data_IF_075949766317
#
_entry.id   IF_075949766317
#
_cell.length_a   1.000
_cell.length_b   1.000
_cell.length_c   1.000
_cell.angle_alpha   90.00
_cell.angle_beta   90.00
_cell.angle_gamma   90.00
#
_symmetry.space_group_name_H-M   'P 1'
#
loop_
_entity.id
_entity.type
_entity.pdbx_description
1 polymer ?
#
# COMPACT_ATOMS: atom_id res chain seq x y z
N UNK A 1 -6.02 -7.46 31.61
CA UNK A 1 -6.83 -6.24 30.97
C UNK A 1 -5.80 -5.15 30.19
N UNK A 2 -5.40 -5.62 29.06
CA UNK A 2 -4.34 -5.03 28.26
C UNK A 2 -4.89 -3.69 28.16
N UNK A 3 -4.11 -2.56 28.80
CA UNK A 3 -4.02 -0.78 28.49
C UNK A 3 -4.07 -0.61 27.22
N UNK A 4 -5.04 0.00 26.43
CA UNK A 4 -4.71 0.58 25.44
C UNK A 4 -4.03 1.63 25.98
N UNK A 5 -2.68 1.67 25.15
CA UNK A 5 -2.41 2.91 25.07
C UNK A 5 -2.52 3.80 24.42
N UNK A 6 -3.27 5.07 25.05
CA UNK A 6 -3.98 6.33 24.23
C UNK A 6 -3.06 6.40 22.55
N UNK A 7 -3.26 6.47 21.87
CA UNK A 7 -3.08 6.40 20.28
C UNK A 7 -2.83 8.37 20.35
N UNK A 8 -1.61 8.78 19.81
CA UNK A 8 -1.45 9.87 19.39
C UNK A 8 -2.24 10.85 18.95
N UNK A 9 -3.13 11.83 19.10
CA UNK A 9 -4.26 12.69 18.52
C UNK A 9 -3.28 13.00 16.79
N UNK A 10 -3.87 12.44 15.82
CA UNK A 10 -3.83 12.69 14.17
C UNK A 10 -3.41 14.62 13.87
N UNK A 11 -3.02 14.84 13.15
CA UNK A 11 -3.05 16.14 13.02
C UNK A 11 -4.56 16.15 11.69
N UNK A 12 -5.66 16.73 11.84
CA UNK A 12 -5.92 16.85 10.76
C UNK A 12 -6.28 17.07 9.17
N UNK A 13 -4.85 17.45 9.38
CA UNK A 13 -4.56 18.69 7.48
C UNK A 13 -3.49 17.88 6.97
N UNK A 14 -3.22 16.67 7.43
CA UNK A 14 -2.32 15.38 7.53
C UNK A 14 -2.56 14.10 6.74
N UNK A 15 -2.36 13.85 6.05
CA UNK A 15 -2.84 12.54 5.36
C UNK A 15 -2.35 11.06 6.16
N UNK A 16 -3.16 9.84 6.23
CA UNK A 16 -3.37 9.30 6.70
C UNK A 16 -3.08 7.40 6.73
N UNK A 17 -1.72 6.75 6.34
CA UNK A 17 -1.86 5.62 6.18
C UNK A 17 -2.47 4.20 7.06
N UNK A 18 -3.29 3.82 6.76
CA UNK A 18 -4.25 3.07 7.92
C UNK A 18 -3.46 1.64 7.05
N UNK A 19 -3.14 0.56 8.30
CA UNK A 19 -2.49 -0.74 7.86
C UNK A 19 -3.75 -1.43 9.02
N UNK A 20 -4.02 -2.11 8.46
CA UNK A 20 -4.93 -3.66 8.74
C UNK A 20 -3.86 -4.98 8.58
N UNK A 21 -3.10 -5.43 9.74
CA UNK A 21 -2.14 -6.56 9.96
C UNK A 21 -2.05 -7.66 10.46
N UNK A 22 -2.33 -9.11 10.56
CA UNK A 22 -2.74 -10.40 11.12
C UNK A 22 -1.66 -10.06 12.02
N UNK A 23 -2.35 -10.27 14.07
CA UNK A 23 -1.51 -10.14 14.75
C UNK A 23 -0.48 -11.60 15.20
N UNK A 24 -0.78 -12.16 14.37
CA UNK A 24 -0.22 -13.67 14.30
C UNK A 24 1.05 -13.60 14.14
N UNK A 25 1.38 -12.75 12.94
CA UNK A 25 2.70 -12.32 12.14
C UNK A 25 3.30 -11.42 12.96
N UNK A 26 4.27 -11.58 13.74
CA UNK A 26 5.07 -10.42 14.78
C UNK A 26 6.10 -9.70 13.35
N UNK A 27 6.17 -10.40 12.37
CA UNK A 27 7.30 -9.30 11.47
C UNK A 27 6.15 -8.64 11.24
N UNK A 28 4.66 -8.37 10.71
CA UNK A 28 3.86 -7.70 10.69
C UNK A 28 4.12 -6.14 11.22
N UNK A 29 3.86 -5.84 12.14
CA UNK A 29 3.65 -4.33 12.71
C UNK A 29 5.26 -3.80 12.20
N UNK A 30 6.56 -4.70 12.14
CA UNK A 30 7.71 -4.15 12.06
C UNK A 30 7.73 -3.75 10.21
N UNK A 31 6.93 -4.26 9.66
CA UNK A 31 7.12 -4.15 8.03
C UNK A 31 6.15 -3.04 7.45
N UNK A 32 5.14 -2.85 8.77
CA UNK A 32 4.27 -1.80 8.08
C UNK A 32 4.60 -0.64 8.41
N UNK A 33 5.51 -0.48 9.88
CA UNK A 33 6.35 0.76 9.83
C UNK A 33 7.50 1.13 8.89
N UNK A 34 8.03 0.14 8.32
CA UNK A 34 9.21 -0.03 7.00
C UNK A 34 8.32 0.72 6.11
N UNK A 35 7.33 -0.14 5.87
CA UNK A 35 6.40 0.62 4.19
C UNK A 35 6.12 2.01 4.86
N UNK A 36 5.47 2.17 5.80
CA UNK A 36 5.02 3.70 6.44
C UNK A 36 6.41 4.39 6.09
N UNK A 37 7.24 3.94 6.46
CA UNK A 37 8.39 5.35 6.29
C UNK A 37 9.12 5.25 5.33
N UNK A 38 9.29 4.20 4.36
CA UNK A 38 9.69 4.48 2.72
C UNK A 38 8.73 4.85 1.94
N UNK A 39 7.31 4.61 2.11
CA UNK A 39 6.24 5.76 1.51
C UNK A 39 6.22 7.65 1.79
N UNK A 40 6.30 7.62 3.45
CA UNK A 40 6.53 9.15 4.04
C UNK A 40 7.51 9.71 2.75
N UNK A 41 8.78 8.99 2.45
CA UNK A 41 9.86 9.57 2.34
C UNK A 41 9.83 10.10 0.71
N UNK A 42 9.12 8.81 0.10
CA UNK A 42 8.94 8.99 -1.59
C UNK A 42 7.61 10.25 -1.55
N UNK A 43 6.51 10.11 -0.89
CA UNK A 43 5.80 11.39 -0.65
C UNK A 43 6.28 12.60 -0.96
N UNK A 44 6.99 13.02 0.35
CA UNK A 44 7.82 13.60 0.60
C UNK A 44 8.62 14.54 -0.32
N UNK A 45 9.42 13.64 -1.31
CA UNK A 45 9.76 14.39 -2.63
C UNK A 45 8.88 15.05 -3.48
N UNK A 46 7.97 14.07 -3.40
CA UNK A 46 6.90 15.28 -4.40
C UNK A 46 5.71 16.32 -3.45
N UNK A 47 5.81 16.53 -2.17
CA UNK A 47 5.28 17.19 -1.78
C UNK A 47 5.58 17.74 -0.07
N UNK A 48 6.98 18.75 -0.22
CA UNK A 48 7.72 18.74 1.08
C UNK A 48 6.96 18.94 2.61
N UNK A 49 6.14 19.54 2.21
CA UNK A 49 5.36 19.93 3.41
C UNK A 49 4.27 18.29 4.10
N UNK A 50 4.28 17.46 3.19
CA UNK A 50 3.38 16.53 3.68
C UNK A 50 4.19 15.86 4.81
N UNK A 51 3.06 15.17 5.86
CA UNK A 51 3.82 14.73 7.02
C UNK A 51 2.42 13.27 7.25
N UNK A 52 3.31 12.28 6.15
CA UNK A 52 2.35 10.79 6.74
C UNK A 52 2.28 10.54 7.77
N UNK A 53 1.13 10.42 8.29
CA UNK A 53 0.67 10.12 9.68
C UNK A 53 0.54 8.42 9.12
N UNK A 54 0.55 7.41 10.75
CA UNK A 54 0.39 6.10 10.56
C UNK A 54 -0.83 5.51 11.31
N UNK A 55 -1.74 5.00 11.13
CA UNK A 55 -2.41 3.87 12.18
C UNK A 55 -2.58 2.39 11.90
N UNK A 56 -2.17 2.03 12.94
CA UNK A 56 -2.22 0.12 12.92
C UNK A 56 -3.28 -0.45 13.33
N UNK A 57 -4.15 -1.29 12.75
CA UNK A 57 -5.57 -2.06 13.50
C UNK A 57 -6.26 -1.13 14.02
N UNK A 58 -6.55 -0.11 13.77
CA UNK A 58 -7.54 1.45 13.68
C UNK A 58 -8.56 0.34 14.11
N UNK A 59 -9.35 -0.17 13.08
CA UNK A 59 -10.66 -0.82 13.37
C UNK A 59 -10.25 -2.35 14.03
N UNK A 60 -9.65 -2.51 14.72
CA UNK A 60 -9.70 -3.47 15.41
C UNK A 60 -9.66 -5.14 15.16
N UNK A 61 -10.26 -5.12 13.79
CA UNK A 61 -10.77 -6.14 12.96
C UNK A 61 -9.90 -6.80 11.80
N UNK A 62 -8.39 -6.95 11.94
CA UNK A 62 -7.53 -7.98 11.20
C UNK A 62 -7.94 -9.01 11.00
N UNK A 63 -7.83 -9.53 9.52
CA UNK A 63 -8.17 -10.82 9.20
C UNK A 63 -7.09 -11.75 9.36
N UNK A 64 -7.05 -13.52 9.52
CA UNK A 64 -5.86 -14.24 9.51
C UNK A 64 -5.19 -14.10 8.26
N UNK A 65 -3.93 -13.79 9.05
CA UNK A 65 -3.06 -13.68 7.29
C UNK A 65 -3.53 -12.25 6.72
N UNK A 66 -3.79 -11.39 6.99
CA UNK A 66 -3.98 -10.11 6.26
C UNK A 66 -3.25 -9.57 5.74
N UNK A 67 -2.64 -8.56 5.30
CA UNK A 67 -2.17 -7.09 5.42
C UNK A 67 -2.62 -6.12 4.43
N UNK A 68 -3.59 -5.41 4.96
CA UNK A 68 -4.33 -4.60 4.15
C UNK A 68 -3.79 -3.13 4.59
N UNK A 69 -3.36 -2.30 3.57
CA UNK A 69 -3.09 -0.62 3.39
C UNK A 69 -4.42 -0.34 2.65
N UNK A 70 -4.70 0.93 3.12
CA UNK A 70 -5.42 1.85 2.87
C UNK A 70 -4.78 3.34 2.80
N UNK A 71 -5.17 4.76 2.28
CA UNK A 71 -5.12 5.69 3.15
C UNK A 71 -6.14 7.12 2.38
N UNK A 72 -6.03 8.00 3.02
CA UNK A 72 -7.02 9.31 3.31
C UNK A 72 -6.27 10.23 3.55
N UNK A 73 -6.63 11.51 2.44
CA UNK A 73 -6.27 12.64 2.84
C UNK A 73 -6.11 13.51 4.00
N UNK A 74 -7.40 12.81 4.92
CA UNK A 74 -7.52 13.37 6.23
C UNK A 74 -7.66 12.28 7.05
N UNK A 75 -7.39 12.73 8.30
CA UNK A 75 -7.83 11.68 9.28
C UNK A 75 -9.79 10.93 9.08
N UNK A 76 -9.90 9.81 8.98
CA UNK A 76 -11.19 9.39 9.15
C UNK A 76 -11.35 8.08 10.27
N UNK A 77 -12.52 7.43 10.61
CA UNK A 77 -13.07 6.73 11.25
C UNK A 77 -13.86 5.63 10.58
N UNK A 78 -14.31 6.50 9.39
CA UNK A 78 -14.85 5.89 8.08
C UNK A 78 -13.56 5.07 7.60
N UNK A 79 -14.26 3.31 7.81
CA UNK A 79 -13.90 2.55 6.41
C UNK A 79 -13.75 3.33 4.96
N UNK A 80 -14.83 3.34 4.44
CA UNK A 80 -15.40 3.77 3.53
C UNK A 80 -14.77 4.53 2.61
N UNK A 81 -14.48 5.85 3.53
CA UNK A 81 -14.01 6.76 2.91
C UNK A 81 -12.23 7.06 2.27
N UNK A 82 -11.46 5.26 3.38
CA UNK A 82 -10.21 5.38 3.13
C UNK A 82 -10.24 4.22 1.72
N UNK A 83 -9.14 5.14 0.61
CA UNK A 83 -9.12 4.23 -0.64
C UNK A 83 -8.04 3.10 -0.07
N UNK A 84 -8.37 2.34 -0.56
CA UNK A 84 -7.11 0.83 -0.86
C UNK A 84 -6.63 0.84 -1.77
N UNK A 85 -5.04 0.70 -1.05
CA UNK A 85 -3.83 0.79 -1.81
C UNK A 85 -3.77 -0.32 -1.83
N UNK A 86 -3.28 -1.49 -1.13
CA UNK A 86 -3.59 -3.02 -1.33
C UNK A 86 -4.08 -3.82 -0.07
N UNK A 87 -4.42 -5.03 -1.06
CA UNK A 87 -4.84 -6.56 -0.01
C UNK A 87 -3.86 -7.62 -0.17
N UNK A 88 -3.10 -7.68 1.25
CA UNK A 88 -2.73 -9.36 1.40
C UNK A 88 -3.74 -10.31 1.48
N UNK A 89 -4.84 -10.31 1.51
CA UNK A 89 -5.69 -11.33 1.20
C UNK A 89 -5.88 -12.23 0.16
N UNK A 90 -4.96 -12.43 -0.83
CA UNK A 90 -5.36 -13.48 -1.77
C UNK A 90 -4.30 -14.53 -1.33
N UNK A 91 -4.72 -15.26 -2.03
CA UNK A 91 -3.83 -17.02 -2.00
C UNK A 91 -1.84 -17.47 -2.42
N UNK A 92 -1.59 -16.26 -1.70
CA UNK A 92 0.22 -15.52 -2.15
C UNK A 92 0.14 -16.38 -0.91
N UNK A 93 2.02 -16.06 -1.33
CA UNK A 93 3.02 -16.79 -0.20
C UNK A 93 3.12 -15.59 0.93
N UNK A 94 3.35 -15.53 2.46
CA UNK A 94 3.50 -14.68 3.05
C UNK A 94 4.53 -13.72 2.99
N UNK A 95 5.79 -14.08 2.20
CA UNK A 95 6.22 -12.64 1.63
C UNK A 95 5.68 -11.77 0.55
N UNK A 96 4.67 -12.45 -0.13
CA UNK A 96 4.27 -11.33 -0.92
C UNK A 96 2.85 -10.79 -0.49
N UNK A 97 2.25 -10.62 0.81
CA UNK A 97 1.34 -10.34 1.43
C UNK A 97 1.29 -8.63 1.76
N UNK A 98 2.87 -8.38 2.13
CA UNK A 98 3.03 -6.98 2.29
C UNK A 98 3.34 -6.33 0.92
N UNK A 99 2.76 -5.45 0.38
CA UNK A 99 3.93 -4.77 -0.37
C UNK A 99 5.02 -3.64 -0.71
N UNK A 100 5.68 -3.65 -1.72
CA UNK A 100 6.95 -2.70 -1.95
C UNK A 100 6.10 -1.28 -1.94
N UNK A 101 7.23 -0.62 -2.09
CA UNK A 101 6.79 0.93 -1.73
C UNK A 101 5.79 0.96 -3.21
N UNK A 102 6.87 0.70 -4.28
CA UNK A 102 7.14 0.91 -5.60
C UNK A 102 4.81 0.25 -6.32
N UNK A 103 4.90 -0.69 -5.30
CA UNK A 103 3.53 -1.61 -5.55
C UNK A 103 2.52 -0.26 -5.36
N UNK A 104 2.34 0.93 -4.21
CA UNK A 104 1.46 1.39 -3.53
C UNK A 104 1.71 3.17 -3.97
N UNK A 105 2.96 3.48 -4.51
CA UNK A 105 3.33 5.11 -4.30
C UNK A 105 2.29 5.79 -5.33
N UNK A 106 2.14 5.06 -6.61
CA UNK A 106 1.12 5.57 -7.58
C UNK A 106 -0.05 5.54 -7.44
N UNK A 107 -0.68 4.48 -6.85
CA UNK A 107 -2.36 4.63 -6.34
C UNK A 107 -2.05 5.66 -5.07
N UNK A 108 -0.88 5.66 -4.25
CA UNK A 108 -1.43 6.70 -3.41
C UNK A 108 -1.05 8.60 -3.36
N UNK A 109 -0.46 8.34 -4.88
CA UNK A 109 -0.15 9.88 -5.05
C UNK A 109 -1.96 10.36 -5.88
N UNK A 110 -2.49 9.65 -6.39
CA UNK A 110 -3.76 9.51 -6.94
C UNK A 110 -4.57 9.88 -6.13
N UNK A 111 -4.51 9.13 -4.82
CA UNK A 111 -5.63 9.23 -3.32
C UNK A 111 -5.52 10.82 -2.95
N UNK A 112 -4.16 11.09 -3.05
CA UNK A 112 -4.07 12.45 -2.57
C UNK A 112 -4.19 13.25 -3.24
N UNK A 113 -4.66 13.01 -4.33
CA UNK A 113 -4.08 14.31 -5.55
C UNK A 113 -2.70 15.11 -5.88
N UNK A 114 -2.09 13.99 -5.48
CA UNK A 114 -0.80 14.99 -5.68
C UNK A 114 -0.17 14.53 -6.90
N UNK A 115 0.54 15.90 -7.60
CA UNK A 115 0.56 15.82 -8.86
C UNK A 115 1.73 15.34 -9.35
N UNK A 116 2.07 14.17 -9.97
CA UNK A 116 3.17 13.60 -10.71
C UNK A 116 3.56 14.89 -11.17
N UNK A 117 4.93 15.70 -10.81
CA UNK A 117 5.72 16.11 -11.43
C UNK A 117 5.92 15.48 -12.95
N UNK A 118 5.45 15.78 -14.01
CA UNK A 118 5.80 14.76 -15.34
C UNK A 118 7.23 15.41 -15.56
N UNK A 119 8.13 14.53 -15.33
CA UNK A 119 9.41 13.90 -15.99
C UNK A 119 9.04 12.92 -16.23
N UNK A 120 8.60 12.15 -17.54
CA UNK A 120 8.60 11.13 -17.89
C UNK A 120 7.27 10.00 -18.08
N UNK A 121 5.78 10.82 -18.49
CA UNK A 121 4.49 10.15 -18.50
C UNK A 121 5.74 8.76 -19.57
N UNK A 122 6.21 7.26 -19.10
CA UNK A 122 5.96 6.48 -20.16
C UNK A 122 4.60 5.80 -19.26
N UNK A 123 3.52 5.51 -20.38
CA UNK A 123 2.19 5.01 -19.79
C UNK A 123 2.35 3.36 -20.12
N UNK A 124 2.79 2.76 -18.32
CA UNK A 124 3.00 1.31 -18.81
C UNK A 124 1.73 0.53 -18.19
N UNK A 125 1.35 0.28 -19.34
CA UNK A 125 0.40 -1.13 -19.77
C UNK A 125 1.03 -1.91 -18.92
N UNK A 126 0.58 -2.28 -17.42
CA UNK A 126 0.71 -3.29 -16.70
C UNK A 126 -0.53 -4.58 -17.18
N UNK A 127 -0.42 -5.06 -18.52
CA UNK A 127 -0.77 -6.11 -18.75
C UNK A 127 0.18 -7.16 -17.65
N UNK A 128 -0.27 -7.89 -16.56
CA UNK A 128 0.27 -8.41 -15.90
C UNK A 128 -0.13 -9.81 -16.84
N UNK A 129 0.74 -10.55 -17.79
CA UNK A 129 0.56 -11.76 -18.35
C UNK A 129 1.24 -12.48 -17.46
N UNK A 130 0.18 -13.55 -16.50
CA UNK A 130 0.16 -14.34 -16.17
C UNK A 130 1.36 -15.67 -16.62
N UNK A 131 2.31 -16.22 -16.09
CA UNK A 131 3.14 -16.78 -16.41
C UNK A 131 2.94 -18.72 -16.66
N UNK A 132 1.91 -18.65 -18.16
CA UNK A 132 1.52 -19.54 -18.44
C UNK A 132 1.85 -20.31 -19.96
N UNK A 133 1.80 -18.52 -20.81
CA UNK A 133 1.71 -18.40 -22.54
C UNK A 133 2.90 -17.80 -22.93
N UNK A 134 4.21 -18.17 -22.65
CA UNK A 134 5.26 -17.73 -23.11
C UNK A 134 5.92 -18.46 -24.53
N UNK A 135 5.34 -20.10 -24.17
CA UNK A 135 5.96 -20.96 -24.69
C UNK A 135 5.44 -21.36 -26.35
N UNK A 136 4.32 -20.06 -26.27
CA UNK A 136 3.57 -20.45 -27.22
C UNK A 136 3.62 -19.23 -28.72
N UNK A 137 4.85 -18.30 -28.04
CA UNK A 137 5.13 -17.13 -29.11
C UNK A 137 6.78 -17.49 -29.71
N UNK A 138 7.05 -18.50 -29.38
CA UNK A 138 8.45 -18.77 -30.35
C UNK A 138 8.39 -20.13 -31.46
N UNK A 139 7.15 -20.85 -31.55
CA UNK A 139 7.28 -22.03 -32.86
C UNK A 139 6.51 -21.36 -34.29
N UNK A 140 6.45 -20.04 -34.15
CA UNK A 140 5.91 -19.67 -35.66
C UNK A 140 6.93 -18.83 -36.07
N UNK A 141 8.31 -19.13 -36.33
CA UNK A 141 9.16 -18.55 -36.81
C UNK A 141 10.28 -19.20 -37.55
N UNK A 142 9.81 -20.49 -37.87
CA UNK A 142 9.99 -22.33 -38.46
C UNK A 142 9.58 -22.73 -39.22
N UNK A 143 8.88 -22.40 -39.92
CA UNK A 143 8.31 -23.47 -41.14
C UNK A 143 8.00 -23.06 -42.41
N UNK A 144 9.16 -22.82 -43.37
CA UNK A 144 8.58 -22.71 -44.74
C UNK A 144 8.11 -21.56 -45.07
#
# INVERSE_FOLDING_TARGET
MSQKRATPPLNPLQPVLYIECCRAHADYQRRATELHASLADALRTLQPDLQLQLRLNENNMPRLGSFEVAIAATPTESVQERQVLWTGLERVPVSAKVPHVDDIIAPACIALRLRHSQAGSSSINLVRTSDGDITKILQRRNLQ
#
